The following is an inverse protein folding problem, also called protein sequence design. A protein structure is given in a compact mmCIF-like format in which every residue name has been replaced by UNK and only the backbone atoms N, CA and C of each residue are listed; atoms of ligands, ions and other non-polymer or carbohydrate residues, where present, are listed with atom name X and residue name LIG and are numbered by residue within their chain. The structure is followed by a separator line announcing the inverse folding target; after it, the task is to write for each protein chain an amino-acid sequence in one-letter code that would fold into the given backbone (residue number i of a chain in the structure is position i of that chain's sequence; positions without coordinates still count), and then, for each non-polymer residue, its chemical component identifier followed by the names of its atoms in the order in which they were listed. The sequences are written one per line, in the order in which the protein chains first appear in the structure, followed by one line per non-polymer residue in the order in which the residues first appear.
data_IF_246340573283
#
_entry.id   IF_246340573283
#
_cell.length_a   1.000
_cell.length_b   1.000
_cell.length_c   1.000
_cell.angle_alpha   90.00
_cell.angle_beta   90.00
_cell.angle_gamma   90.00
#
_symmetry.space_group_name_H-M   'P 1'
#
loop_
_entity.id
_entity.type
_entity.pdbx_description
1 polymer ?
#
# COMPACT_ATOMS: atom_id res chain seq x y z
N UNK A 1 16.33 -18.73 8.75
CA UNK A 1 15.75 -18.38 10.05
C UNK A 1 14.28 -18.34 9.84
N UNK A 2 13.83 -19.62 10.75
CA UNK A 2 12.21 -19.89 11.29
C UNK A 2 12.11 -18.64 12.19
N UNK A 3 11.33 -17.38 12.10
CA UNK A 3 10.69 -16.70 13.16
C UNK A 3 9.30 -17.63 13.31
N UNK A 4 9.31 -17.59 14.99
CA UNK A 4 7.78 -18.15 15.29
C UNK A 4 6.83 -16.69 14.90
N UNK A 5 5.88 -17.40 13.97
CA UNK A 5 4.80 -16.70 14.17
C UNK A 5 3.99 -15.68 15.11
N UNK A 6 3.94 -16.63 16.23
CA UNK A 6 3.42 -16.07 17.20
C UNK A 6 4.28 -15.27 18.17
N UNK A 7 5.59 -14.86 17.88
CA UNK A 7 6.14 -14.05 18.06
C UNK A 7 6.14 -12.71 18.00
N UNK A 8 6.09 -12.55 16.36
CA UNK A 8 5.48 -11.55 15.67
C UNK A 8 4.27 -11.10 15.99
N UNK A 9 3.28 -11.93 16.12
CA UNK A 9 2.02 -11.47 16.54
C UNK A 9 2.01 -10.42 17.98
N UNK A 10 2.98 -11.19 18.78
CA UNK A 10 3.29 -10.74 20.92
C UNK A 10 3.58 -9.33 19.66
N UNK A 11 4.60 -9.04 19.37
CA UNK A 11 5.32 -7.70 19.49
C UNK A 11 4.33 -6.49 18.41
N UNK A 12 3.70 -7.57 17.49
CA UNK A 12 2.77 -6.22 16.49
C UNK A 12 1.49 -6.32 17.21
N UNK A 13 0.89 -6.84 18.27
CA UNK A 13 -0.31 -6.85 18.92
C UNK A 13 -0.62 -4.98 19.35
N UNK A 14 0.08 -3.93 18.78
CA UNK A 14 -0.47 -2.77 18.86
C UNK A 14 -0.30 -2.21 17.46
N UNK A 15 -0.18 -2.90 16.63
CA UNK A 15 -0.23 -2.48 15.15
C UNK A 15 -1.59 -2.37 14.55
N UNK A 16 -2.24 -1.41 13.94
CA UNK A 16 -3.18 -1.88 12.85
C UNK A 16 -3.41 -1.36 11.30
N UNK A 17 -3.23 -2.85 10.89
CA UNK A 17 -2.62 -2.55 9.05
C UNK A 17 -4.08 -2.36 8.25
N UNK A 18 -3.93 -0.95 7.73
CA UNK A 18 -4.83 -0.85 6.60
C UNK A 18 -4.04 -1.25 5.36
N UNK A 19 -5.02 -2.04 4.07
CA UNK A 19 -4.21 -2.51 2.99
C UNK A 19 -5.36 -2.71 2.15
N UNK A 20 -4.89 -3.26 0.65
CA UNK A 20 -6.49 -3.26 0.02
C UNK A 20 -5.71 -2.22 -1.60
N UNK A 21 -6.69 -2.11 -2.83
CA UNK A 21 -6.58 -1.51 -3.46
C UNK A 21 -6.33 -0.46 -3.86
N UNK A 22 -5.80 0.40 -4.94
CA UNK A 22 -5.48 1.75 -5.36
C UNK A 22 -6.58 2.26 -4.98
N UNK A 23 -6.38 3.44 -4.56
CA UNK A 23 -7.64 4.50 -4.55
C UNK A 23 -8.80 4.50 -3.50
N UNK A 24 -8.27 3.56 -2.86
CA UNK A 24 -10.02 3.45 -1.76
C UNK A 24 -9.66 4.04 -0.66
N UNK A 25 -8.72 4.99 -0.84
CA UNK A 25 -8.63 6.01 0.69
C UNK A 25 -7.55 5.64 1.81
N UNK A 26 -6.79 4.60 1.67
CA UNK A 26 -6.35 4.12 2.98
C UNK A 26 -5.73 4.84 3.50
N UNK A 27 -4.64 5.61 3.01
CA UNK A 27 -3.66 6.82 3.28
C UNK A 27 -4.27 7.69 4.13
N UNK A 28 -5.72 8.17 3.41
CA UNK A 28 -6.51 9.31 4.25
C UNK A 28 -6.98 8.54 5.52
N UNK A 29 -7.43 7.60 5.83
CA UNK A 29 -8.47 6.78 6.41
C UNK A 29 -7.32 6.23 7.73
N UNK A 30 -6.10 5.77 7.53
CA UNK A 30 -4.91 5.95 8.04
C UNK A 30 -4.53 7.31 8.97
N UNK A 31 -4.19 8.41 8.45
CA UNK A 31 -3.99 10.05 8.82
C UNK A 31 -5.08 10.20 9.88
N UNK A 32 -6.78 9.97 9.37
CA UNK A 32 -7.94 10.40 10.57
C UNK A 32 -7.79 9.46 11.45
N UNK A 33 -7.75 8.31 11.61
CA UNK A 33 -8.05 7.14 12.82
C UNK A 33 -6.37 7.52 13.29
N UNK A 34 -5.03 8.03 13.20
CA UNK A 34 -3.87 8.44 14.25
C UNK A 34 -4.28 9.25 14.85
N UNK A 35 -4.97 10.61 13.63
CA UNK A 35 -4.97 11.47 14.59
C UNK A 35 -6.33 11.33 16.04
N UNK A 36 -7.57 10.99 15.48
CA UNK A 36 -8.37 10.45 16.09
C UNK A 36 -8.09 9.67 17.18
N UNK A 37 -7.40 8.80 17.43
CA UNK A 37 -7.15 8.23 18.54
C UNK A 37 -5.36 8.09 18.53
N UNK A 38 -5.12 8.91 18.61
CA UNK A 38 -3.66 9.62 19.12
C UNK A 38 -2.46 8.07 19.12
N UNK A 39 -2.37 7.21 17.41
CA UNK A 39 -1.84 6.62 16.82
C UNK A 39 -0.69 7.15 16.55
N UNK A 40 0.42 6.61 16.32
CA UNK A 40 1.52 6.72 15.61
C UNK A 40 1.02 6.12 13.69
N UNK A 41 1.59 7.19 13.44
CA UNK A 41 0.88 7.20 11.84
C UNK A 41 2.25 6.75 11.00
N UNK A 42 1.84 5.35 10.09
CA UNK A 42 2.88 4.94 9.30
C UNK A 42 1.62 5.27 7.68
N UNK A 43 2.14 6.24 7.30
CA UNK A 43 2.00 6.31 5.63
C UNK A 43 2.56 5.09 4.83
N UNK A 44 2.09 5.06 3.41
CA UNK A 44 2.84 4.53 2.20
C UNK A 44 4.16 4.41 2.56
N UNK A 45 5.08 3.64 2.12
CA UNK A 45 6.35 3.50 2.51
C UNK A 45 7.17 4.31 3.36
N UNK A 46 6.66 4.08 4.58
CA UNK A 46 7.02 4.87 5.87
C UNK A 46 8.29 3.96 6.20
N UNK A 47 8.86 3.04 5.99
CA UNK A 47 10.19 2.39 5.82
C UNK A 47 11.32 2.82 4.94
N UNK A 48 11.18 3.47 3.99
CA UNK A 48 11.91 3.57 2.91
C UNK A 48 13.32 4.28 3.77
N UNK A 49 13.19 5.43 4.78
CA UNK A 49 14.24 6.08 5.32
C UNK A 49 15.24 4.83 5.84
N UNK A 50 14.88 3.87 6.45
CA UNK A 50 15.55 2.65 7.14
C UNK A 50 16.25 1.32 5.46
N UNK A 51 14.98 0.88 4.66
CA UNK A 51 15.26 0.26 3.63
C UNK A 51 16.34 1.04 2.48
N UNK A 52 16.52 1.78 2.79
CA UNK A 52 17.39 2.95 1.29
C UNK A 52 18.44 2.54 2.11
N UNK A 53 19.36 2.87 3.25
CA UNK A 53 20.06 2.57 3.84
C UNK A 53 20.82 1.54 3.86
N UNK A 54 19.86 0.47 4.00
CA UNK A 54 19.83 -1.38 4.43
C UNK A 54 19.91 -2.18 3.28
N UNK A 55 19.25 -1.96 2.64
CA UNK A 55 18.53 -2.72 1.34
C UNK A 55 19.72 -2.53 0.07
N UNK A 56 19.81 -3.82 -0.20
CA UNK A 56 21.11 -3.86 -1.63
C UNK A 56 20.27 -4.15 -2.88
N UNK A 57 20.86 -3.35 -4.17
CA UNK A 57 20.26 -4.37 -5.63
C UNK A 57 20.19 -5.92 -5.41
N UNK A 58 21.52 -6.40 -5.03
CA UNK A 58 21.66 -7.54 -5.14
C UNK A 58 20.47 -8.77 -4.32
N UNK A 59 19.88 -8.56 -3.23
CA UNK A 59 19.29 -8.98 -2.30
C UNK A 59 17.61 -8.37 -2.21
N UNK A 60 17.43 -6.99 -2.60
CA UNK A 60 16.33 -6.49 -2.97
C UNK A 60 16.09 -5.83 -4.25
N UNK A 61 16.32 -6.56 -5.54
CA UNK A 61 16.25 -6.03 -6.68
C UNK A 61 15.03 -4.67 -6.80
N UNK A 62 14.41 -5.30 -6.79
CA UNK A 62 13.04 -4.45 -7.28
C UNK A 62 12.47 -3.53 -6.21
N UNK A 63 12.95 -3.47 -4.74
CA UNK A 63 12.79 -2.47 -3.60
C UNK A 63 13.69 -1.18 -3.91
N UNK A 64 14.70 -1.69 -4.47
CA UNK A 64 15.75 -1.24 -4.75
C UNK A 64 16.15 -0.31 -6.47
N UNK A 65 15.24 -0.57 -7.05
CA UNK A 65 14.68 -0.52 -8.64
C UNK A 65 14.78 1.16 -8.36
N UNK A 66 14.48 1.74 -8.32
CA UNK A 66 13.89 3.43 -8.03
C UNK A 66 15.32 4.19 -8.40
N UNK A 67 16.19 3.20 -7.32
CA UNK A 67 17.60 3.96 -6.87
C UNK A 67 18.43 3.59 -7.78
N UNK A 68 18.44 2.65 -8.75
CA UNK A 68 19.32 2.20 -9.42
C UNK A 68 19.17 2.84 -11.02
N UNK A 69 18.14 3.55 -11.18
CA UNK A 69 17.33 4.15 -12.89
C UNK A 69 18.57 4.91 -12.95
N UNK A 70 18.91 5.13 -14.38
CA UNK A 70 19.10 6.21 -14.66
C UNK A 70 18.73 6.99 -15.74
N UNK A 71 17.14 6.93 -16.09
CA UNK A 71 16.15 7.52 -16.68
C UNK A 71 15.25 6.98 -16.34
N UNK A 72 14.16 7.55 -15.86
CA UNK A 72 12.89 7.99 -15.16
C UNK A 72 11.87 7.26 -16.33
N UNK A 73 12.23 7.63 -17.96
CA UNK A 73 11.54 6.68 -18.88
C UNK A 73 11.25 5.58 -18.79
N UNK A 74 12.53 4.79 -18.80
CA UNK A 74 12.68 3.53 -18.25
C UNK A 74 11.54 2.59 -17.39
N UNK A 75 11.23 3.84 -16.45
CA UNK A 75 10.59 3.49 -15.40
C UNK A 75 8.98 3.61 -15.97
N UNK A 76 8.52 4.23 -16.64
CA UNK A 76 7.18 4.51 -17.43
C UNK A 76 7.03 3.85 -18.52
N UNK A 77 7.90 3.60 -19.05
CA UNK A 77 7.89 2.81 -20.74
C UNK A 77 7.53 1.11 -20.21
N UNK A 78 7.69 0.93 -18.91
CA UNK A 78 7.91 -0.63 -19.02
C UNK A 78 6.77 -1.36 -19.17
N UNK A 79 6.95 -2.46 -19.65
CA UNK A 79 5.46 -3.63 -20.33
C UNK A 79 4.62 -3.67 -18.58
N UNK A 80 2.67 -3.59 -18.98
CA UNK A 80 2.01 -3.63 -17.99
C UNK A 80 2.56 -5.09 -16.69
N UNK A 81 2.86 -6.33 -17.32
CA UNK A 81 3.61 -7.27 -16.71
C UNK A 81 4.72 -6.91 -15.79
N UNK A 82 5.75 -5.79 -16.74
CA UNK A 82 6.69 -6.01 -15.85
C UNK A 82 6.64 -4.99 -14.77
N UNK A 83 5.30 -4.19 -14.53
CA UNK A 83 4.68 -3.22 -13.30
C UNK A 83 4.68 -4.04 -12.71
N UNK A 84 3.56 -4.82 -12.99
CA UNK A 84 2.60 -5.97 -12.30
C UNK A 84 4.11 -6.35 -11.10
N UNK A 85 4.74 -7.31 -11.67
CA UNK A 85 5.71 -8.17 -11.13
C UNK A 85 6.05 -7.00 -10.03
N UNK A 86 7.43 -5.82 -10.59
CA UNK A 86 7.41 -5.25 -9.39
C UNK A 86 7.07 -4.71 -8.42
N UNK A 87 5.73 -3.93 -9.08
CA UNK A 87 4.65 -3.95 -7.72
C UNK A 87 4.86 -4.76 -6.32
N UNK A 88 4.39 -6.04 -6.79
CA UNK A 88 4.39 -7.53 -5.98
C UNK A 88 6.10 -7.53 -5.47
N UNK A 89 6.70 -7.80 -5.95
CA UNK A 89 8.07 -8.25 -5.36
C UNK A 89 8.90 -7.04 -4.89
N UNK A 90 8.54 -5.49 -5.02
CA UNK A 90 9.06 -4.59 -4.08
C UNK A 90 8.29 -4.77 -3.06
N UNK A 91 6.99 -5.09 -2.90
CA UNK A 91 6.06 -4.86 -1.26
C UNK A 91 6.93 -6.39 -0.77
N UNK A 92 6.48 -7.08 -1.28
CA UNK A 92 7.88 -8.78 -0.85
C UNK A 92 8.87 -8.38 -0.26
N UNK A 93 9.61 -7.44 -1.14
CA UNK A 93 11.13 -7.41 -0.63
C UNK A 93 11.10 -6.16 0.62
N UNK A 94 10.16 -5.42 0.73
CA UNK A 94 9.91 -4.32 1.47
C UNK A 94 9.17 -4.78 2.74
N UNK A 95 8.51 -6.13 3.33
CA UNK A 95 8.05 -6.44 4.18
C UNK A 95 8.94 -6.89 4.98
N UNK A 96 9.66 -7.37 5.11
CA UNK A 96 10.95 -7.46 6.59
C UNK A 96 11.08 -6.12 6.89
N UNK A 97 11.52 -4.83 6.41
CA UNK A 97 12.23 -4.02 7.10
C UNK A 97 10.47 -2.99 7.47
N UNK A 98 9.49 -3.31 6.70
CA UNK A 98 8.24 -2.67 7.43
C UNK A 98 8.16 -3.61 8.75
N UNK A 99 8.16 -4.62 8.98
CA UNK A 99 7.64 -5.56 10.49
C UNK A 99 8.94 -5.04 11.67
N UNK A 100 10.18 -5.20 10.86
CA UNK A 100 11.07 -4.49 12.06
C UNK A 100 11.04 -3.46 12.51
N UNK A 101 10.47 -1.84 11.32
CA UNK A 101 10.38 -0.87 11.89
C UNK A 101 9.09 -0.94 12.65
N UNK A 102 7.73 -1.63 12.70
CA UNK A 102 6.34 -1.63 13.68
C UNK A 102 6.80 -2.57 14.72
N UNK A 103 7.76 -3.36 14.99
CA UNK A 103 8.20 -4.12 16.35
C UNK A 103 8.73 -2.78 17.22
N UNK A 104 9.50 -1.81 16.61
CA UNK A 104 9.75 -0.47 17.07
C UNK A 104 8.86 0.69 18.07
N UNK A 105 8.26 0.35 16.95
CA UNK A 105 7.56 1.56 16.70
C UNK A 105 5.89 1.25 17.84
N UNK A 106 5.66 0.36 17.58
CA UNK A 106 4.48 -0.44 18.62
C UNK A 106 4.82 -0.71 20.07
N UNK A 107 6.14 -0.80 20.54
CA UNK A 107 6.18 -1.54 21.56
C UNK A 107 5.61 -0.71 23.09
N UNK A 108 5.25 0.53 22.78
CA UNK A 108 4.54 1.52 24.06
C UNK A 108 3.48 2.11 23.51
N UNK A 109 2.90 1.76 21.77
CA UNK A 109 2.26 2.86 21.16
C UNK A 109 1.47 1.99 20.30
N UNK A 110 -0.02 2.48 20.26
CA UNK A 110 -0.65 2.25 19.17
C UNK A 110 -0.06 2.49 17.56
N UNK A 111 -0.06 1.75 16.85
CA UNK A 111 0.18 2.16 15.14
C UNK A 111 -0.51 1.65 14.60
N UNK A 112 -0.77 2.46 13.59
CA UNK A 112 -1.53 2.07 12.10
C UNK A 112 -1.12 2.72 11.38
N UNK A 113 -1.13 1.90 10.07
CA UNK A 113 -0.27 1.73 8.76
C UNK A 113 -1.01 1.21 7.55
N UNK A 114 -0.66 1.98 6.34
CA UNK A 114 -1.09 1.70 5.17
C UNK A 114 0.14 0.97 5.03
N UNK A 115 -0.02 -0.64 4.64
CA UNK A 115 1.03 -1.61 4.02
C UNK A 115 0.56 -1.61 3.26
N UNK A 116 1.64 -2.28 2.41
CA UNK A 116 2.18 -3.27 1.38
C UNK A 116 2.29 -4.34 1.49
N UNK A 117 2.34 -5.24 2.94
CA UNK A 117 2.63 -6.51 3.08
C UNK A 117 1.63 -7.26 2.41
N UNK A 118 2.12 -8.66 1.91
CA UNK A 118 1.51 -9.59 1.34
C UNK A 118 0.44 -10.13 2.47
N UNK A 119 -1.19 -10.76 1.79
CA UNK A 119 -1.71 -10.55 2.63
C UNK A 119 -1.61 -12.20 3.33
N UNK A 120 -1.13 -12.91 2.37
CA UNK A 120 0.26 -14.43 3.74
C UNK A 120 0.14 -13.66 4.76
N UNK A 121 1.32 -13.20 4.53
CA UNK A 121 2.02 -12.85 5.58
C UNK A 121 1.32 -11.67 6.92
N UNK A 122 0.45 -11.01 6.25
CA UNK A 122 -0.52 -10.32 7.30
C UNK A 122 -1.42 -11.76 7.93
N UNK A 123 -2.00 -12.64 7.24
CA UNK A 123 -2.36 -13.54 8.56
C UNK A 123 -1.38 -14.11 9.22
N UNK A 124 -0.58 -14.44 9.21
CA UNK A 124 1.01 -15.19 10.00
C UNK A 124 0.77 -14.15 10.91
N UNK A 125 1.40 -12.85 11.00
CA UNK A 125 1.92 -11.91 11.57
C UNK A 125 0.68 -10.71 12.44
N UNK A 126 -0.75 -11.29 12.04
CA UNK A 126 -1.66 -10.24 13.11
C UNK A 126 -2.94 -11.20 12.97
N UNK A 127 -4.13 -10.68 13.74
CA UNK A 127 -5.04 -10.75 13.68
C UNK A 127 -6.28 -10.20 13.34
N UNK A 128 -7.82 -10.99 12.75
CA UNK A 128 -8.29 -10.60 12.56
C UNK A 128 -8.53 -9.39 12.36
N UNK A 129 -8.86 -8.74 13.69
CA UNK A 129 -9.36 -7.09 14.43
C UNK A 129 -8.36 -6.64 14.42
N UNK A 130 -7.09 -6.88 13.59
CA UNK A 130 -6.51 -5.62 13.11
C UNK A 130 -5.55 -5.56 11.86
N UNK A 131 -6.58 -5.81 11.17
CA UNK A 131 -6.80 -6.10 9.89
C UNK A 131 -7.56 -5.40 9.00
N UNK A 132 -7.93 -4.33 7.95
CA UNK A 132 -8.87 -3.73 7.04
C UNK A 132 -8.08 -4.07 6.20
N UNK A 133 -9.08 -4.36 4.86
CA UNK A 133 -9.07 -4.41 3.44
C UNK A 133 -9.90 -3.39 3.32
N UNK A 134 -9.54 -1.93 2.47
CA UNK A 134 -9.77 -1.10 1.41
C UNK A 134 -10.00 -1.05 0.30
N UNK A 135 -11.29 -1.12 -0.54
CA UNK A 135 -11.21 -1.52 -1.82
C UNK A 135 -12.06 -0.75 -2.86
N UNK A 136 -11.48 -0.48 -3.98
CA UNK A 136 -12.16 0.48 -4.90
C UNK A 136 -12.55 0.03 -6.00
N UNK A 137 -13.46 0.61 -7.12
CA UNK A 137 -13.35 -0.27 -8.66
C UNK A 137 -12.19 0.09 -9.16
N UNK A 138 -11.72 -0.75 -9.89
CA UNK A 138 -10.63 -0.46 -10.86
C UNK A 138 -10.92 0.43 -11.82
N UNK A 139 -12.11 1.43 -12.23
CA UNK A 139 -12.54 2.56 -12.73
C UNK A 139 -11.85 3.61 -11.79
N UNK A 140 -11.92 3.84 -10.69
CA UNK A 140 -11.37 4.86 -10.19
C UNK A 140 -9.90 4.56 -9.62
N UNK A 141 -9.24 3.72 -9.83
CA UNK A 141 -7.77 3.36 -9.85
C UNK A 141 -6.64 3.96 -10.91
N UNK A 142 -7.41 3.42 -12.07
CA UNK A 142 -6.59 3.65 -13.43
C UNK A 142 -7.27 5.02 -14.30
N UNK A 143 -8.28 5.44 -14.12
CA UNK A 143 -8.96 7.21 -14.24
C UNK A 143 -8.55 8.13 -13.97
N UNK A 144 -8.35 7.98 -12.31
CA UNK A 144 -8.14 8.98 -12.07
C UNK A 144 -6.55 8.95 -10.79
N UNK A 145 -5.75 8.15 -11.62
CA UNK A 145 -4.75 7.99 -11.01
C UNK A 145 -3.56 9.04 -10.54
N UNK A 146 -3.85 10.00 -11.73
CA UNK A 146 -3.04 11.29 -12.04
C UNK A 146 -3.69 12.66 -11.48
N UNK A 147 -5.25 12.62 -10.89
CA UNK A 147 -5.91 13.33 -10.28
C UNK A 147 -5.32 13.70 -9.15
N UNK A 148 -4.40 13.12 -8.84
CA UNK A 148 -4.15 13.46 -7.17
C UNK A 148 -2.72 14.52 -7.26
N UNK A 149 -2.94 15.61 -6.44
CA UNK A 149 -1.84 16.33 -6.23
C UNK A 149 -0.78 15.71 -5.46
N UNK A 150 -0.39 14.40 -5.28
CA UNK A 150 0.73 14.03 -4.43
C UNK A 150 1.63 14.18 -5.70
N UNK A 151 2.96 14.74 -4.96
CA UNK A 151 4.52 14.84 -5.97
C UNK A 151 4.41 13.92 -6.75
N UNK A 152 4.71 13.08 -6.09
CA UNK A 152 5.48 11.65 -6.52
C UNK A 152 4.23 11.17 -7.85
N UNK A 153 3.14 11.16 -8.03
CA UNK A 153 2.48 11.42 -9.36
C UNK A 153 2.56 12.07 -9.91
N UNK A 154 2.37 13.58 -9.55
CA UNK A 154 2.82 14.66 -10.51
C UNK A 154 3.95 14.47 -10.79
N UNK A 155 5.19 13.71 -10.39
CA UNK A 155 6.14 13.63 -11.19
C UNK A 155 6.36 12.40 -12.31
N UNK A 156 5.84 11.48 -11.99
CA UNK A 156 5.59 10.68 -13.14
C UNK A 156 4.94 10.88 -14.68
N UNK A 157 3.70 11.84 -13.95
CA UNK A 157 2.90 12.12 -14.91
C UNK A 157 3.83 13.30 -16.18
N UNK A 158 5.01 14.33 -15.48
CA UNK A 158 5.69 14.94 -16.16
C UNK A 158 6.90 13.80 -17.29
N UNK A 159 7.21 13.13 -16.60
CA UNK A 159 8.10 12.16 -16.94
C UNK A 159 7.24 11.50 -18.70
N UNK A 160 6.12 11.30 -18.18
CA UNK A 160 5.45 10.50 -19.47
C UNK A 160 4.84 11.44 -20.53
N UNK A 161 4.96 13.04 -20.14
CA UNK A 161 4.78 14.10 -20.91
C UNK A 161 6.13 14.21 -21.57
N UNK A 162 7.33 13.86 -20.92
CA UNK A 162 8.69 14.52 -21.87
C UNK A 162 8.82 12.89 -22.77
N UNK A 163 8.21 11.95 -22.98
CA UNK A 163 8.72 11.21 -23.60
C UNK A 163 8.07 11.45 -25.08
N UNK A 164 9.16 10.73 -26.18
CA UNK A 164 8.42 10.94 -27.66
C UNK A 164 7.46 10.81 -28.02
N UNK A 165 6.91 9.92 -27.22
CA UNK A 165 5.55 9.19 -27.93
C UNK A 165 4.91 9.54 -26.70
N UNK A 166 4.07 10.26 -25.46
CA UNK A 166 3.87 10.49 -24.54
C UNK A 166 2.50 9.83 -24.44
N UNK A 167 1.71 9.83 -25.72
CA UNK A 167 -0.26 9.23 -25.62
C UNK A 167 0.39 7.49 -25.22
N UNK A 168 1.43 6.74 -26.21
CA UNK A 168 1.49 5.68 -26.35
C UNK A 168 2.15 5.21 -24.85
N UNK A 169 2.71 6.03 -24.45
CA UNK A 169 3.47 5.65 -23.24
C UNK A 169 2.31 5.32 -21.73
N UNK A 170 1.43 6.62 -22.22
CA UNK A 170 0.38 7.04 -21.00
C UNK A 170 -0.78 5.77 -21.23
N UNK A 171 -0.97 5.37 -22.49
CA UNK A 171 -2.04 4.04 -22.88
C UNK A 171 -1.63 3.10 -21.77
N UNK A 172 -0.03 2.75 -22.25
CA UNK A 172 0.52 1.68 -21.41
C UNK A 172 0.41 1.62 -20.22
N UNK A 173 1.12 2.44 -19.67
CA UNK A 173 0.97 3.11 -17.90
C UNK A 173 -0.55 2.31 -17.56
N UNK A 174 -1.36 3.13 -18.39
CA UNK A 174 -2.83 2.88 -17.69
C UNK A 174 -3.11 1.23 -17.72
N UNK A 175 -2.32 1.07 -18.91
CA UNK A 175 -2.85 -0.92 -18.90
C UNK A 175 -2.16 -1.58 -17.63
N UNK A 176 -0.64 -0.95 -16.92
CA UNK A 176 -0.29 -1.51 -15.71
C UNK A 176 -1.35 -1.30 -14.93
N UNK A 177 -1.41 0.04 -14.54
CA UNK A 177 -2.68 0.30 -14.21
C UNK A 177 -3.64 -0.27 -13.65
N UNK A 178 -4.21 -1.05 -14.81
CA UNK A 178 -5.46 -2.11 -15.08
C UNK A 178 -5.18 -3.07 -14.45
N UNK A 179 -3.59 -3.99 -14.84
CA UNK A 179 -3.32 -5.45 -14.37
C UNK A 179 -3.57 -5.38 -13.10
N UNK A 180 -2.60 -4.33 -12.32
CA UNK A 180 -2.73 -4.34 -10.96
C UNK A 180 -3.72 -3.93 -10.15
N UNK A 181 -5.00 -3.30 -10.49
CA UNK A 181 -6.21 -3.52 -9.70
C UNK A 181 -6.92 -4.60 -10.54
N UNK A 182 -6.69 -5.68 -11.43
CA UNK A 182 -7.64 -6.27 -12.04
C UNK A 182 -8.46 -6.64 -11.31
N UNK A 183 -9.49 -7.75 -11.69
CA UNK A 183 -10.32 -8.24 -10.69
C UNK A 183 -10.57 -9.84 -9.96
N UNK A 184 -8.93 -10.54 -10.45
CA UNK A 184 -8.22 -10.86 -9.57
C UNK A 184 -7.68 -10.88 -8.77
N UNK A 185 -6.84 -9.78 -8.81
CA UNK A 185 -6.05 -8.37 -7.46
C UNK A 185 -7.30 -8.20 -6.12
N UNK A 186 -8.06 -7.80 -7.28
CA UNK A 186 -9.54 -7.05 -6.44
C UNK A 186 -10.14 -8.39 -5.65
N UNK A 187 -10.65 -9.24 -6.41
CA UNK A 187 -11.17 -10.66 -5.84
C UNK A 187 -10.12 -11.35 -4.64
N UNK A 188 -8.51 -11.61 -4.76
CA UNK A 188 -7.90 -11.84 -3.63
C UNK A 188 -7.95 -10.91 -2.63
N UNK A 189 -8.50 -9.73 -2.86
CA UNK A 189 -8.32 -9.11 -1.64
C UNK A 189 -9.71 -9.33 -0.44
N UNK A 190 -10.79 -9.25 -1.21
CA UNK A 190 -12.27 -9.37 -1.13
C UNK A 190 -12.58 -10.56 -0.27
N UNK A 191 -11.75 -11.66 -1.04
CA UNK A 191 -11.81 -12.84 -0.39
C UNK A 191 -10.65 -13.25 0.67
N UNK A 192 -9.96 -12.51 0.89
CA UNK A 192 -8.83 -12.79 2.52
C UNK A 192 -9.40 -12.88 3.64
N UNK A 193 -10.47 -13.14 4.16
CA UNK A 193 -11.33 -13.25 4.98
C UNK A 193 -10.84 -11.81 6.05
N UNK A 194 -10.68 -10.98 5.51
CA UNK A 194 -10.25 -10.31 6.76
C UNK A 194 -11.53 -8.79 6.76
N UNK A 195 -11.77 -8.03 7.72
CA UNK A 195 -12.63 -6.67 7.19
C UNK A 195 -12.27 -6.42 5.87
N UNK A 196 -13.59 -6.18 5.24
CA UNK A 196 -13.50 -5.27 4.40
C UNK A 196 -14.37 -4.24 3.66
N UNK A 197 -13.93 -2.92 3.31
CA UNK A 197 -14.61 -1.96 3.28
C UNK A 197 -14.61 -1.62 1.65
N UNK A 198 -15.70 -1.52 1.01
CA UNK A 198 -15.91 -0.78 -0.42
C UNK A 198 -15.81 0.53 -0.39
N UNK A 199 -15.32 1.23 -1.16
CA UNK A 199 -15.58 2.80 -1.90
C UNK A 199 -16.23 2.40 -2.72
N UNK A 200 -17.44 3.07 -2.73
CA UNK A 200 -17.97 3.36 -4.22
C UNK A 200 -17.70 4.53 -5.04
N UNK A 201 -17.39 4.25 -6.32
CA UNK A 201 -17.81 5.89 -7.39
C UNK A 201 -18.75 5.87 -7.41
N UNK A 202 -19.53 7.30 -6.19
CA UNK A 202 -21.22 7.94 -6.67
C UNK A 202 -20.87 9.05 -5.76
N UNK A 203 -19.47 9.80 -5.37
CA UNK A 203 -19.12 11.16 -5.48
C UNK A 203 -20.01 11.37 -4.17
N UNK A 204 -20.11 10.35 -3.00
CA UNK A 204 -20.29 10.96 -1.79
C UNK A 204 -18.86 10.96 -1.21
N UNK A 205 -19.15 12.16 -0.08
CA UNK A 205 -17.87 12.17 1.15
C UNK A 205 -18.01 10.95 1.91
N UNK A 206 -17.89 9.86 2.02
CA UNK A 206 -18.18 8.86 3.02
C UNK A 206 -16.83 8.36 3.45
N UNK A 207 -15.30 9.20 3.96
CA UNK A 207 -14.81 9.14 4.70
C UNK A 207 -15.19 8.84 6.02
N UNK A 208 -15.74 10.14 6.95
CA UNK A 208 -16.32 9.80 8.28
C UNK A 208 -16.05 8.45 8.53
N UNK A 209 -17.72 8.12 7.90
CA UNK A 209 -18.38 6.43 7.90
C UNK A 209 -17.48 5.62 7.53
N UNK A 210 -16.55 5.57 6.59
CA UNK A 210 -15.41 4.50 6.42
C UNK A 210 -14.64 4.69 8.01
N UNK A 211 -14.48 5.60 8.45
CA UNK A 211 -13.38 5.71 9.60
C UNK A 211 -14.35 4.95 10.58
N UNK A 212 -15.49 5.22 10.79
CA UNK A 212 -15.78 4.90 12.02
C UNK A 212 -16.27 3.02 12.14
N UNK A 213 -16.52 2.45 10.73
CA UNK A 213 -16.78 1.57 10.18
C UNK A 213 -15.40 0.42 10.87
N UNK A 214 -14.30 1.31 10.39
CA UNK A 214 -12.38 0.56 10.65
C UNK A 214 -12.03 0.96 12.20
N UNK A 215 -12.74 1.86 12.59
CA UNK A 215 -12.27 1.93 14.05
C UNK A 215 -13.45 0.77 15.33
N UNK A 216 -14.54 0.49 15.18
CA UNK A 216 -15.46 -0.08 15.46
C UNK A 216 -14.81 -1.69 14.95
N UNK A 217 -14.76 -2.22 14.19
CA UNK A 217 -13.59 -3.33 13.73
C UNK A 217 -12.60 -3.60 14.34
N UNK A 218 -11.61 -2.08 14.49
CA UNK A 218 -10.70 -2.49 15.66
C UNK A 218 -10.77 -2.41 17.22
N UNK A 219 -12.23 -2.02 17.63
CA UNK A 219 -12.05 -1.76 18.73
C UNK A 219 -11.63 -0.30 19.45
N UNK A 220 -11.32 0.44 18.75
CA UNK A 220 -10.86 1.81 19.16
C UNK A 220 -12.34 2.82 19.66
N UNK A 221 -13.19 2.34 19.66
CA UNK A 221 -14.47 3.04 19.98
C UNK A 221 -14.74 2.40 21.01
N UNK A 222 -14.72 3.17 22.70
CA UNK A 222 -15.12 2.55 23.64
C UNK A 222 -16.49 3.08 23.96
#
# INVERSE_FOLDING_TARGET
MIIENNILKHYLKNVYFITGTAYAGKSTTVKMLSERYDMVFCGENYHIAVSDIVATPDLQPDLCYRRTLTDWKDFVTRSPAEYERWIYNSGKEGAGFEIAELISLSKDKKVIVDTCIPLDMLKEISDYNHVAVMLSPQSMSVERFFDRSDPDKQFLLSVIDSCEDSEAVMENYRRGLALINSKEHYDEYANSGFFTVVREDNGLDTREEVCDKIARHFGLMG
#
